data_IF_122099351973
#
_entry.id   IF_122099351973
#
_cell.length_a   1.000
_cell.length_b   1.000
_cell.length_c   1.000
_cell.angle_alpha   90.00
_cell.angle_beta   90.00
_cell.angle_gamma   90.00
#
_symmetry.space_group_name_H-M   'P 1'
#
loop_
_entity.id
_entity.type
_entity.pdbx_description
1 polymer ?
#
# COMPACT_ATOMS: atom_id res chain seq x y z
N UNK A 1 14.14 2.26 12.08
CA UNK A 1 13.20 2.54 11.36
C UNK A 1 13.40 1.56 9.78
N UNK A 2 14.43 1.96 8.85
CA UNK A 2 14.43 0.79 8.13
C UNK A 2 14.94 -0.30 8.29
N UNK A 3 16.04 -0.86 9.19
CA UNK A 3 16.00 -1.87 9.92
C UNK A 3 14.52 -2.79 10.46
N UNK A 4 13.42 -2.00 11.10
CA UNK A 4 12.32 -2.19 11.43
C UNK A 4 11.65 -2.93 10.11
N UNK A 5 11.25 -1.68 9.06
CA UNK A 5 10.60 -2.39 7.90
C UNK A 5 11.40 -3.48 7.54
N UNK A 6 12.66 -3.91 6.99
CA UNK A 6 13.22 -4.81 6.51
C UNK A 6 13.03 -6.08 7.36
N UNK A 7 13.23 -5.93 8.70
CA UNK A 7 12.65 -6.86 9.70
C UNK A 7 11.62 -7.54 9.44
N UNK A 8 10.45 -6.84 9.39
CA UNK A 8 9.47 -6.78 8.94
C UNK A 8 9.44 -8.23 7.46
N UNK A 9 9.84 -7.35 6.37
CA UNK A 9 9.71 -7.76 5.25
C UNK A 9 10.42 -9.68 5.12
N UNK A 10 11.76 -9.63 5.91
CA UNK A 10 12.23 -10.85 6.25
C UNK A 10 11.57 -11.47 7.07
N UNK A 11 10.64 -11.37 7.77
CA UNK A 11 9.85 -12.38 8.74
C UNK A 11 8.74 -13.25 8.05
N UNK A 12 8.08 -12.13 6.95
CA UNK A 12 7.43 -12.84 5.93
C UNK A 12 8.09 -13.72 4.81
N UNK A 13 9.31 -13.42 4.28
CA UNK A 13 10.50 -14.44 3.50
C UNK A 13 10.39 -15.35 4.91
N UNK A 14 10.95 -15.43 5.35
CA UNK A 14 11.67 -16.85 6.64
C UNK A 14 10.44 -18.01 7.53
N UNK A 15 8.97 -17.08 7.43
CA UNK A 15 8.02 -18.20 7.64
C UNK A 15 7.59 -18.67 6.34
N UNK A 16 7.89 -18.65 5.25
CA UNK A 16 7.35 -19.64 3.90
C UNK A 16 5.63 -19.19 3.65
N UNK A 17 5.42 -18.10 3.86
CA UNK A 17 4.00 -17.51 3.50
C UNK A 17 4.84 -17.15 2.05
N UNK A 18 5.54 -17.29 1.52
CA UNK A 18 5.87 -16.54 0.29
C UNK A 18 5.41 -17.67 -0.83
N UNK A 19 5.67 -18.93 -0.54
CA UNK A 19 5.24 -19.66 -1.53
C UNK A 19 3.87 -20.05 -1.84
N UNK A 20 3.34 -20.32 -0.69
CA UNK A 20 1.10 -20.59 -0.35
C UNK A 20 1.38 -18.40 -0.80
N UNK A 21 1.59 -17.65 -0.06
CA UNK A 21 0.83 -16.46 -0.78
C UNK A 21 1.64 -16.42 -2.33
N UNK A 22 2.64 -16.41 -2.91
CA UNK A 22 2.24 -16.42 -4.48
C UNK A 22 1.45 -17.04 -4.80
N UNK A 23 1.14 -18.55 -4.27
CA UNK A 23 0.00 -18.93 -5.10
C UNK A 23 -1.09 -18.68 -4.46
N UNK A 24 -1.92 -18.12 -3.39
CA UNK A 24 -2.85 -17.49 -3.18
C UNK A 24 -3.16 -16.07 -4.23
N UNK A 25 -1.72 -15.30 -3.99
CA UNK A 25 -1.76 -14.10 -5.04
C UNK A 25 -1.87 -14.31 -6.53
N UNK A 26 -1.32 -15.37 -6.71
CA UNK A 26 -1.64 -15.29 -8.38
C UNK A 26 -3.25 -15.65 -8.94
N UNK A 27 -3.19 -16.57 -7.84
CA UNK A 27 -4.74 -17.29 -7.89
C UNK A 27 -5.64 -15.85 -7.94
N UNK A 28 -5.76 -14.87 -6.60
CA UNK A 28 -5.99 -13.71 -6.39
C UNK A 28 -5.85 -13.06 -7.66
N UNK A 29 -5.05 -13.12 -7.99
CA UNK A 29 -4.37 -11.52 -9.35
C UNK A 29 -5.44 -12.44 -10.58
N UNK A 30 -5.00 -13.84 -10.88
CA UNK A 30 -5.62 -14.33 -12.35
C UNK A 30 -7.26 -13.73 -11.89
N UNK A 31 -7.84 -14.19 -10.94
CA UNK A 31 -9.19 -14.09 -10.70
C UNK A 31 -9.72 -12.39 -10.68
N UNK A 32 -9.00 -11.11 -10.44
CA UNK A 32 -8.95 -10.18 -10.53
C UNK A 32 -8.97 -9.97 -11.69
N UNK A 33 -7.82 -9.93 -12.32
CA UNK A 33 -7.46 -9.66 -13.81
C UNK A 33 -8.61 -10.07 -15.02
N UNK A 34 -9.19 -11.34 -14.41
CA UNK A 34 -10.63 -12.04 -15.26
C UNK A 34 -12.10 -11.17 -15.17
N UNK A 35 -11.70 -10.61 -13.48
CA UNK A 35 -12.87 -10.02 -13.71
C UNK A 35 -13.13 -7.99 -13.78
N UNK A 36 -11.76 -7.59 -14.34
CA UNK A 36 -11.21 -6.13 -14.94
C UNK A 36 -11.14 -6.41 -16.33
N UNK A 37 -11.22 -7.14 -17.51
CA UNK A 37 -11.61 -7.83 -18.48
C UNK A 37 -12.65 -7.61 -19.08
N UNK A 38 -13.77 -8.67 -18.10
CA UNK A 38 -15.28 -8.56 -18.33
C UNK A 38 -15.80 -7.18 -17.67
N UNK A 39 -15.10 -6.65 -16.82
CA UNK A 39 -15.62 -4.98 -16.47
C UNK A 39 -16.60 -4.11 -17.66
N UNK A 40 -15.99 -3.94 -18.60
CA UNK A 40 -16.70 -3.25 -19.75
C UNK A 40 -17.73 -3.92 -20.76
N UNK A 41 -18.45 -4.94 -20.12
CA UNK A 41 -19.00 -5.68 -21.32
C UNK A 41 -20.57 -5.32 -20.61
N UNK A 42 -21.47 -5.16 -21.40
CA UNK A 42 -22.78 -4.46 -21.28
C UNK A 42 -23.42 -5.62 -20.31
N UNK A 43 -23.58 -6.13 -20.78
CA UNK A 43 -24.04 -7.93 -20.19
C UNK A 43 -23.58 -8.85 -19.68
N UNK A 44 -22.70 -8.22 -19.16
CA UNK A 44 -21.79 -9.19 -17.79
C UNK A 44 -22.75 -10.09 -16.86
N UNK A 45 -23.78 -9.05 -15.97
CA UNK A 45 -24.88 -9.42 -15.05
C UNK A 45 -25.44 -10.58 -15.43
N UNK A 46 -25.64 -11.21 -16.85
CA UNK A 46 -26.28 -12.47 -17.43
C UNK A 46 -25.54 -13.36 -17.42
N UNK A 47 -23.92 -13.37 -17.59
CA UNK A 47 -23.17 -14.36 -17.45
C UNK A 47 -23.36 -15.04 -16.41
N UNK A 48 -23.79 -16.37 -16.14
CA UNK A 48 -23.39 -17.25 -14.61
C UNK A 48 -22.22 -17.52 -14.19
N UNK A 49 -21.51 -17.43 -15.23
CA UNK A 49 -20.06 -17.81 -14.75
C UNK A 49 -19.24 -16.55 -13.99
N UNK A 50 -19.46 -15.44 -14.84
CA UNK A 50 -18.97 -13.94 -13.59
C UNK A 50 -19.51 -13.86 -12.57
N UNK A 51 -20.92 -13.96 -12.42
CA UNK A 51 -21.95 -13.99 -10.86
C UNK A 51 -21.36 -15.19 -9.96
N UNK A 52 -20.61 -16.28 -10.34
CA UNK A 52 -19.97 -17.69 -9.70
C UNK A 52 -18.39 -17.28 -9.48
N UNK A 53 -17.64 -16.48 -10.69
CA UNK A 53 -16.56 -16.18 -10.35
C UNK A 53 -16.58 -15.08 -9.62
N UNK A 54 -16.89 -13.86 -9.20
CA UNK A 54 -17.13 -12.44 -8.40
C UNK A 54 -17.25 -13.21 -7.36
N UNK A 55 -18.62 -14.30 -6.99
CA UNK A 55 -18.56 -14.91 -6.02
C UNK A 55 -17.78 -15.48 -5.24
N UNK A 56 -16.87 -16.58 -6.17
CA UNK A 56 -15.72 -17.26 -5.56
C UNK A 56 -14.59 -16.36 -5.21
N UNK A 57 -13.99 -15.60 -5.51
CA UNK A 57 -13.32 -14.26 -5.19
C UNK A 57 -13.39 -13.85 -4.43
N UNK A 58 -15.05 -13.06 -3.93
CA UNK A 58 -15.20 -12.66 -2.67
C UNK A 58 -15.26 -13.32 -1.21
N UNK A 59 -15.92 -14.34 -1.62
CA UNK A 59 -15.41 -15.91 -0.54
C UNK A 59 -14.08 -15.97 -0.34
N UNK A 60 -13.42 -16.32 -1.29
CA UNK A 60 -11.80 -16.76 -1.46
C UNK A 60 -11.36 -15.62 -0.27
N UNK A 61 -11.17 -14.01 -0.82
CA UNK A 61 -11.10 -13.10 0.20
C UNK A 61 -11.18 -13.22 1.36
N UNK A 62 -12.57 -13.34 1.55
CA UNK A 62 -12.98 -13.27 3.13
C UNK A 62 -12.49 -14.52 3.79
N UNK A 63 -11.99 -15.58 3.29
CA UNK A 63 -11.56 -16.79 3.90
C UNK A 63 -9.91 -16.95 4.16
N UNK A 64 -9.47 -15.68 3.64
CA UNK A 64 -7.56 -15.62 3.66
C UNK A 64 -7.41 -14.62 4.57
N UNK A 65 -8.14 -13.63 4.42
CA UNK A 65 -8.32 -11.99 5.60
C UNK A 65 -7.78 -12.40 6.69
N UNK A 66 -8.01 -13.55 7.69
CA UNK A 66 -7.74 -13.44 8.97
C UNK A 66 -6.25 -14.12 8.67
N UNK A 67 -6.04 -14.94 7.82
CA UNK A 67 -4.40 -15.64 7.80
C UNK A 67 -3.45 -13.96 7.91
N UNK A 68 -3.82 -13.42 6.61
CA UNK A 68 -3.41 -12.35 6.16
C UNK A 68 -3.10 -11.65 7.19
N UNK A 69 -3.91 -11.26 8.12
CA UNK A 69 -3.87 -10.42 9.22
C UNK A 69 -2.94 -10.62 10.35
N UNK A 70 -3.15 -12.47 10.79
CA UNK A 70 -2.37 -12.90 11.35
C UNK A 70 -0.76 -12.98 10.92
N UNK A 71 -0.65 -13.15 9.87
CA UNK A 71 1.10 -13.03 9.68
C UNK A 71 1.60 -11.57 9.84
N UNK A 72 1.20 -10.77 8.95
CA UNK A 72 1.33 -9.37 9.66
C UNK A 72 1.50 -8.81 10.98
N UNK A 73 0.89 -9.44 12.01
CA UNK A 73 0.68 -9.48 13.54
C UNK A 73 2.40 -9.56 14.07
N UNK A 74 2.11 -11.11 13.31
CA UNK A 74 3.35 -12.09 13.45
C UNK A 74 4.61 -11.58 13.25
N UNK A 75 4.84 -10.60 11.41
CA UNK A 75 5.83 -10.00 11.52
C UNK A 75 5.97 -9.05 12.13
N UNK A 76 5.24 -7.96 12.47
CA UNK A 76 5.47 -7.01 13.58
C UNK A 76 5.87 -7.14 14.81
N UNK A 77 5.50 -8.32 15.38
CA UNK A 77 5.92 -8.77 16.43
C UNK A 77 7.62 -9.36 15.96
N UNK A 78 8.11 -10.23 15.13
CA UNK A 78 9.58 -10.42 15.05
C UNK A 78 10.08 -9.09 14.60
N UNK A 79 9.76 -8.10 14.20
CA UNK A 79 10.74 -7.04 13.78
C UNK A 79 10.66 -6.37 15.50
N UNK A 80 9.61 -6.04 15.83
CA UNK A 80 10.04 -5.88 17.43
C UNK A 80 10.70 -6.82 18.14
N UNK A 81 11.08 -8.12 18.22
CA UNK A 81 11.78 -9.12 19.20
C UNK A 81 13.33 -8.63 18.47
N UNK A 82 13.18 -8.09 17.45
CA UNK A 82 14.67 -7.66 17.11
C UNK A 82 15.32 -6.65 17.20
N UNK A 83 14.50 -5.26 16.93
CA UNK A 83 14.70 -3.94 17.32
C UNK A 83 13.75 -2.89 18.20
N UNK A 84 13.33 -3.92 19.23
CA UNK A 84 12.52 -3.28 20.03
C UNK A 84 10.81 -2.53 19.75
N UNK A 85 9.92 -2.76 20.91
CA UNK A 85 8.77 -2.27 20.40
C UNK A 85 8.61 -0.73 20.66
N UNK A 86 9.64 -0.15 20.62
CA UNK A 86 9.05 1.34 20.81
C UNK A 86 9.74 1.94 19.12
N UNK A 87 10.86 1.55 18.80
CA UNK A 87 11.15 1.64 17.51
C UNK A 87 10.04 0.68 16.91
N UNK A 88 9.58 0.09 16.91
CA UNK A 88 8.52 -1.10 15.90
C UNK A 88 7.15 0.22 16.03
N UNK A 89 7.07 0.76 17.21
CA UNK A 89 5.84 1.45 17.50
C UNK A 89 5.92 2.76 16.47
N UNK A 90 6.79 3.58 16.59
CA UNK A 90 7.18 4.76 15.57
C UNK A 90 7.66 4.37 14.54
N UNK A 91 7.69 3.78 14.04
CA UNK A 91 8.19 2.89 12.45
C UNK A 91 7.04 2.68 11.85
N UNK A 92 5.70 1.81 12.96
CA UNK A 92 4.67 1.65 12.26
C UNK A 92 3.48 2.96 12.20
N UNK A 93 3.57 3.89 12.60
CA UNK A 93 2.77 4.98 12.99
C UNK A 93 3.39 6.10 11.89
N UNK A 94 5.06 5.93 11.53
CA UNK A 94 5.46 7.29 10.41
C UNK A 94 5.39 6.10 9.09
N UNK A 95 5.33 4.67 8.99
CA UNK A 95 4.66 4.11 8.05
C UNK A 95 3.35 4.64 7.46
N UNK A 96 2.54 4.16 8.43
CA UNK A 96 1.02 4.98 8.17
C UNK A 96 1.12 6.18 7.95
N UNK A 97 1.68 7.16 8.45
CA UNK A 97 1.59 8.51 7.73
C UNK A 97 2.18 8.64 6.31
N UNK A 98 3.17 8.55 5.95
CA UNK A 98 3.85 8.14 5.00
C UNK A 98 3.07 7.80 3.63
N UNK A 99 2.88 6.88 4.34
CA UNK A 99 1.91 5.77 3.01
C UNK A 99 0.09 6.62 3.00
N UNK A 100 -0.34 6.94 4.03
CA UNK A 100 -1.25 7.70 3.68
C UNK A 100 -1.58 9.36 3.17
N UNK A 101 -0.50 9.87 3.02
CA UNK A 101 0.14 11.11 2.58
C UNK A 101 0.42 10.54 1.09
N UNK A 102 1.09 9.71 0.58
CA UNK A 102 1.42 9.04 -0.32
C UNK A 102 0.11 9.12 -1.34
N UNK A 103 -0.78 8.47 -0.90
CA UNK A 103 -2.32 7.92 -0.96
C UNK A 103 -2.89 8.93 -1.44
N UNK A 104 -2.85 9.82 -0.78
CA UNK A 104 -3.78 10.95 -0.95
C UNK A 104 -3.22 12.07 -2.28
N UNK A 105 -2.10 12.03 -2.52
CA UNK A 105 -1.39 12.73 -3.23
C UNK A 105 -1.70 12.16 -4.81
N UNK A 106 -1.53 10.98 -4.47
CA UNK A 106 -1.56 9.94 -6.33
C UNK A 106 -3.15 9.99 -6.29
N UNK A 107 -4.38 10.32 -5.37
CA UNK A 107 -5.69 10.48 -5.62
C UNK A 107 -5.94 12.06 -6.44
N UNK A 108 -5.29 12.79 -5.67
CA UNK A 108 -5.37 14.23 -6.05
C UNK A 108 -4.64 14.17 -7.54
N UNK A 109 -3.68 13.18 -7.83
CA UNK A 109 -2.81 13.24 -9.51
C UNK A 109 -4.23 12.38 -10.35
N UNK A 110 -4.84 11.47 -10.31
CA UNK A 110 -5.80 10.66 -10.37
C UNK A 110 -6.77 11.53 -10.77
N UNK A 111 -7.20 12.67 -9.85
CA UNK A 111 -8.36 13.63 -9.92
C UNK A 111 -7.90 14.85 -11.36
N UNK A 112 -6.52 14.98 -10.99
CA UNK A 112 -6.36 16.23 -11.85
C UNK A 112 -5.97 15.77 -13.27
N UNK A 113 -5.67 14.06 -13.67
CA UNK A 113 -5.60 13.69 -14.66
C UNK A 113 -7.26 13.69 -15.22
N UNK A 114 -8.29 13.22 -14.78
CA UNK A 114 -9.56 13.01 -14.79
C UNK A 114 -10.25 14.25 -15.52
N UNK A 115 -10.07 15.46 -14.63
CA UNK A 115 -10.47 16.79 -14.95
C UNK A 115 -9.55 17.84 -16.02
N UNK A 116 -8.80 17.23 -16.48
CA UNK A 116 -7.54 17.95 -17.69
C UNK A 116 -7.31 18.90 -17.33
N UNK A 117 -6.84 18.74 -16.14
CA UNK A 117 -6.09 19.70 -15.25
C UNK A 117 -4.44 19.36 -16.11
N UNK A 118 -3.19 20.59 -16.00
CA UNK A 118 -2.32 20.35 -16.45
C UNK A 118 -1.55 19.61 -15.43
N UNK A 119 -0.62 18.30 -15.91
CA UNK A 119 0.01 17.58 -15.21
C UNK A 119 1.37 18.38 -14.42
N UNK A 120 1.53 18.42 -13.36
CA UNK A 120 2.74 18.25 -12.91
C UNK A 120 3.98 17.56 -13.36
N UNK A 121 4.92 17.94 -13.84
CA UNK A 121 6.16 17.85 -14.72
C UNK A 121 6.86 16.58 -14.04
N UNK A 122 7.08 17.58 -12.66
CA UNK A 122 7.46 16.13 -11.70
C UNK A 122 6.86 14.86 -11.53
N UNK A 123 7.87 13.78 -11.30
CA UNK A 123 7.26 12.53 -11.01
C UNK A 123 6.33 11.94 -9.39
N UNK A 124 5.08 11.53 -9.43
CA UNK A 124 4.64 11.53 -7.97
C UNK A 124 5.64 11.12 -7.12
N UNK A 125 7.41 10.40 -7.05
CA UNK A 125 7.98 10.48 -6.04
C UNK A 125 8.62 11.94 -5.94
N UNK A 126 8.93 12.44 -6.86
CA UNK A 126 9.68 13.64 -6.64
C UNK A 126 9.04 14.45 -6.62
N UNK A 127 7.88 14.94 -6.64
CA UNK A 127 6.85 15.75 -6.02
C UNK A 127 6.44 15.44 -4.60
N UNK A 128 6.25 14.19 -4.34
CA UNK A 128 6.25 13.55 -3.18
C UNK A 128 6.79 14.18 -1.56
N UNK A 129 8.24 13.96 -2.58
CA UNK A 129 9.33 14.02 -1.29
C UNK A 129 9.96 15.43 -1.32
N UNK A 130 9.38 16.43 -2.63
CA UNK A 130 9.41 18.38 -2.34
C UNK A 130 8.52 18.35 -1.23
N UNK A 131 7.12 17.72 -1.11
CA UNK A 131 5.58 18.11 -0.29
C UNK A 131 5.55 17.54 0.44
N UNK A 132 6.34 16.44 1.06
CA UNK A 132 5.83 15.46 1.74
C UNK A 132 5.41 16.17 3.49
N UNK A 133 5.25 17.49 3.68
CA UNK A 133 5.37 18.21 4.82
C UNK A 133 4.44 18.78 4.96
N UNK A 134 4.00 18.99 3.60
CA UNK A 134 2.75 20.18 2.86
C UNK A 134 1.05 19.15 2.71
N UNK A 135 0.77 19.04 3.57
CA UNK A 135 -0.80 18.33 3.03
C UNK A 135 -1.60 19.49 2.00
N UNK A 136 -1.92 18.96 1.09
CA UNK A 136 -3.02 19.62 0.25
C UNK A 136 -4.32 19.43 1.30
N UNK A 137 -5.22 20.95 0.77
CA UNK A 137 -6.36 20.81 1.47
C UNK A 137 -7.00 19.56 1.39
N UNK A 138 -7.32 18.86 0.22
CA UNK A 138 -7.54 17.73 -0.35
C UNK A 138 -7.10 16.41 0.20
N UNK A 139 -5.65 16.20 0.28
CA UNK A 139 -5.33 15.16 1.58
C UNK A 139 -5.21 15.59 2.58
N UNK A 140 -6.06 16.46 3.17
CA UNK A 140 -6.19 16.65 4.78
C UNK A 140 -7.64 15.83 4.74
N UNK A 141 -8.11 16.07 4.24
CA UNK A 141 -10.02 15.49 3.98
C UNK A 141 -9.55 13.93 3.60
N UNK A 142 -8.68 13.61 2.94
CA UNK A 142 -8.51 12.19 2.95
C UNK A 142 -8.07 11.42 4.23
N UNK A 143 -6.83 12.32 4.79
CA UNK A 143 -6.25 11.49 5.78
C UNK A 143 -7.71 11.62 6.83
N UNK A 144 -8.12 12.39 7.49
CA UNK A 144 -9.43 12.53 8.27
C UNK A 144 -10.22 11.46 7.62
N UNK A 145 -10.67 11.02 6.78
CA UNK A 145 -11.44 10.01 6.31
C UNK A 145 -10.62 8.46 6.78
N UNK A 146 -9.32 8.49 6.42
CA UNK A 146 -8.31 7.49 6.74
C UNK A 146 -8.21 7.32 8.47
N UNK A 147 -8.38 8.37 9.13
CA UNK A 147 -8.50 8.26 10.22
C UNK A 147 -9.66 7.53 10.99
N UNK A 148 -10.65 7.65 10.77
CA UNK A 148 -11.66 6.61 11.28
C UNK A 148 -11.44 5.41 11.09
N UNK A 149 -10.88 4.88 9.83
CA UNK A 149 -10.09 3.43 9.65
C UNK A 149 -9.54 3.11 10.52
N UNK A 150 -8.72 3.55 11.23
CA UNK A 150 -7.64 3.24 11.87
C UNK A 150 -8.55 2.74 13.72
N UNK A 151 -9.25 2.41 13.80
CA UNK A 151 -10.02 1.89 14.73
C UNK A 151 -10.64 1.11 14.67
N UNK A 152 -11.43 0.70 13.06
CA UNK A 152 -12.10 -0.14 12.38
C UNK A 152 -11.97 -1.18 12.08
N UNK A 153 -11.98 -2.45 12.12
CA UNK A 153 -11.72 -3.89 11.39
C UNK A 153 -12.93 -4.54 10.68
N UNK A 154 -12.42 -3.77 9.10
CA UNK A 154 -13.95 -4.99 8.60
C UNK A 154 -13.54 -6.19 8.38
N UNK A 155 -14.41 -6.67 8.14
CA UNK A 155 -14.41 -8.55 8.22
C UNK A 155 -13.26 -8.93 6.74
N UNK A 156 -13.53 -7.74 5.60
CA UNK A 156 -12.70 -7.73 4.16
C UNK A 156 -11.41 -7.51 4.70
N UNK A 157 -10.90 -6.63 5.64
CA UNK A 157 -9.50 -5.96 5.49
C UNK A 157 -8.41 -7.23 5.51
N UNK A 158 -7.73 -7.06 4.74
CA UNK A 158 -6.31 -7.59 4.30
C UNK A 158 -5.47 -7.56 5.65
N UNK A 159 -5.50 -6.63 5.81
CA UNK A 159 -4.41 -6.22 6.62
C UNK A 159 -5.33 -5.85 8.16
N UNK A 160 -4.60 -5.92 9.60
CA UNK A 160 -4.42 -5.71 10.93
C UNK A 160 -4.85 -4.02 10.82
N UNK A 161 -5.78 -3.34 11.93
CA UNK A 161 -5.72 -2.23 12.28
C UNK A 161 -5.00 -1.67 12.78
N UNK A 162 -4.30 -0.04 12.83
CA UNK A 162 -3.19 0.23 13.01
C UNK A 162 -2.79 -0.43 14.79
N UNK A 163 -4.00 0.37 15.54
CA UNK A 163 -4.28 0.20 16.62
C UNK A 163 -3.92 -1.42 17.29
N UNK A 164 -4.20 -2.24 16.26
CA UNK A 164 -4.24 -3.62 16.98
C UNK A 164 -2.34 -4.26 16.49
N UNK A 165 -1.98 -3.31 15.38
CA UNK A 165 -0.56 -3.61 15.11
C UNK A 165 -0.07 -3.13 16.31
N UNK A 166 0.08 -1.53 16.79
CA UNK A 166 0.51 -0.98 17.57
C UNK A 166 0.54 -1.40 18.89
N UNK A 167 -0.21 -2.40 19.84
CA UNK A 167 -1.18 -3.03 20.88
C UNK A 167 0.09 -4.52 20.66
N UNK A 168 -0.03 -5.22 19.44
CA UNK A 168 0.83 -5.91 19.71
C UNK A 168 2.29 -6.16 19.31
N UNK A 169 3.03 -4.73 19.07
CA UNK A 169 4.40 -4.48 19.63
C UNK A 169 4.68 -3.75 20.48
N UNK A 170 3.98 -3.14 21.36
CA UNK A 170 3.66 -2.42 22.53
C UNK A 170 4.01 -3.93 23.80
N UNK A 171 4.20 -4.71 23.56
CA UNK A 171 4.36 -5.98 24.01
C UNK A 171 5.82 -6.33 24.36
N UNK A 172 6.76 -5.71 23.82
CA UNK A 172 8.37 -6.04 23.51
C UNK A 172 8.74 -5.01 24.04
N UNK A 173 10.37 -5.70 25.15
CA UNK A 173 11.11 -4.67 25.46
C UNK A 173 11.76 -3.81 24.37
N UNK A 174 12.19 -2.88 25.16
CA UNK A 174 13.07 -1.97 24.07
C UNK A 174 14.66 -2.27 23.96
N UNK A 175 15.07 -2.47 23.58
CA UNK A 175 16.53 -2.77 22.88
C UNK A 175 16.94 -1.32 22.55
N UNK A 176 17.89 -0.76 23.20
CA UNK A 176 18.75 0.50 23.06
C UNK A 176 19.26 0.69 21.83
N UNK A 177 19.51 0.31 20.79
CA UNK A 177 19.90 0.36 19.12
C UNK A 177 19.23 1.51 18.38
N UNK A 178 19.45 2.12 18.16
CA UNK A 178 19.38 3.48 17.30
C UNK A 178 20.00 3.69 16.92
N UNK A 179 20.64 2.74 15.41
CA UNK A 179 21.47 3.03 13.94
C UNK A 179 20.73 4.77 13.80
N UNK A 180 21.61 5.62 13.89
CA UNK A 180 21.59 7.10 13.78
C UNK A 180 22.22 7.48 12.06
N UNK A 181 22.35 6.68 11.51
CA UNK A 181 22.79 6.95 9.92
C UNK A 181 21.35 6.72 8.81
N UNK A 182 21.39 8.12 7.97
CA UNK A 182 20.59 7.92 7.06
C UNK A 182 20.40 6.79 6.50
N UNK A 183 18.90 5.92 6.48
CA UNK A 183 18.62 5.09 5.52
C UNK A 183 19.09 5.04 4.06
N UNK A 184 18.93 6.83 3.57
CA UNK A 184 19.47 6.74 2.14
C UNK A 184 21.14 6.29 1.67
N UNK A 185 21.74 6.10 3.06
CA UNK A 185 23.05 5.75 2.41
C UNK A 185 23.50 4.45 2.21
N UNK A 186 22.07 3.92 2.32
CA UNK A 186 21.77 2.15 2.04
C UNK A 186 21.55 2.27 0.32
N UNK A 187 21.23 3.28 0.04
CA UNK A 187 20.33 3.18 -1.32
C UNK A 187 21.65 3.59 -2.36
N UNK A 188 21.65 3.67 -3.37
CA UNK A 188 22.19 4.34 -4.60
C UNK A 188 21.54 5.92 -5.35
N UNK A 189 21.97 6.24 -6.10
CA UNK A 189 21.53 7.68 -6.19
C UNK A 189 19.68 7.56 -5.84
N UNK A 190 19.80 8.87 -5.46
CA UNK A 190 18.48 9.01 -4.81
C UNK A 190 17.72 9.09 -5.80
N UNK A 191 18.17 10.14 -6.73
CA UNK A 191 17.46 10.42 -8.26
C UNK A 191 16.88 9.65 -9.02
N UNK A 192 18.06 9.24 -9.46
CA UNK A 192 17.54 7.83 -10.34
C UNK A 192 16.28 7.13 -10.11
N UNK A 193 16.26 6.55 -8.47
CA UNK A 193 15.67 5.90 -8.25
C UNK A 193 14.47 6.01 -7.85
N UNK A 194 14.14 7.86 -7.28
CA UNK A 194 12.89 8.27 -7.53
C UNK A 194 12.07 8.08 -9.41
N UNK A 195 12.77 8.56 -10.03
CA UNK A 195 12.37 8.81 -11.25
C UNK A 195 12.08 7.36 -12.07
N UNK A 196 12.87 6.28 -11.38
CA UNK A 196 12.53 5.12 -12.38
C UNK A 196 11.22 4.95 -11.23
N UNK A 197 11.47 4.97 -10.31
CA UNK A 197 9.65 4.24 -9.86
C UNK A 197 8.72 5.07 -9.75
N UNK A 198 8.83 6.29 -10.36
CA UNK A 198 7.86 7.12 -10.49
C UNK A 198 7.23 6.97 -12.02
N UNK A 199 8.08 6.87 -12.82
CA UNK A 199 7.96 6.51 -14.01
C UNK A 199 7.30 5.21 -14.33
N UNK A 200 7.66 4.17 -13.98
CA UNK A 200 7.03 2.73 -13.43
C UNK A 200 5.52 2.61 -13.10
N UNK A 201 5.06 4.08 -12.13
CA UNK A 201 3.98 4.27 -11.46
C UNK A 201 3.08 4.50 -12.08
N UNK A 202 3.87 5.53 -13.16
CA UNK A 202 2.88 6.72 -14.26
C UNK A 202 2.11 5.73 -14.76
N UNK A 203 3.20 4.57 -15.69
CA UNK A 203 2.81 3.55 -16.86
C UNK A 203 1.99 2.71 -15.97
N UNK A 204 1.59 2.37 -15.27
CA UNK A 204 0.70 1.47 -14.62
C UNK A 204 -0.63 1.97 -13.80
N UNK A 205 -0.78 3.46 -13.90
CA UNK A 205 -1.90 4.12 -13.39
C UNK A 205 -2.29 5.16 -14.44
N UNK A 206 -1.82 4.50 -15.71
CA UNK A 206 -1.80 6.01 -17.09
C UNK A 206 -1.93 7.23 -16.58
N UNK A 207 -1.28 7.38 -15.20
CA UNK A 207 -1.25 9.03 -15.54
C UNK A 207 -0.97 9.87 -16.43
N UNK A 208 -0.28 9.61 -17.81
CA UNK A 208 0.35 10.49 -18.58
C UNK A 208 -0.70 10.26 -19.94
N UNK A 209 -1.79 9.18 -19.89
CA UNK A 209 -2.88 9.06 -20.92
C UNK A 209 -3.79 10.34 -21.26
N UNK A 210 -3.24 10.56 -22.54
CA UNK A 210 -3.83 12.16 -23.24
C UNK A 210 -4.93 12.96 -23.07
N UNK A 211 -5.09 14.46 -23.03
CA UNK A 211 -5.84 15.04 -23.85
C UNK A 211 -6.05 14.42 -25.37
N UNK A 212 -7.24 13.95 -25.71
CA UNK A 212 -7.39 13.94 -26.93
C UNK A 212 -7.37 15.07 -27.96
N UNK A 213 -6.25 15.11 -28.60
CA UNK A 213 -6.37 16.00 -30.11
C UNK A 213 -7.68 16.33 -30.27
N UNK A 214 -8.10 17.28 -29.95
CA UNK A 214 -9.29 18.62 -30.73
C UNK A 214 -8.07 19.54 -31.59
N UNK A 215 -8.04 18.46 -32.56
CA UNK A 215 -7.98 19.10 -33.50
C UNK A 215 -8.39 18.80 -35.03
N UNK A 216 -9.84 18.74 -35.69
CA UNK A 216 -10.10 20.12 -36.40
C UNK A 216 -9.83 19.77 -37.86
#
# INVERSE_FOLDING_TARGET
ELQVIVGHELAHFRQRDTTLAVFLFRFAQSLRNYLNDTRDHPLRWLNPVYGFEWASYNLFQLLIAPVLRRQEIKADCRSAEAFGGDLARRTLLKDWLVSSQFAALLQQRLEDSRSGRPADERTVYEQFVAEWREVSPTGREYLRQRLDELERESYWDTHPSLNRRLRAVAAYPNIGFEDGQPALNLLGDKHVLLRTLGDKLAAELNLFAHPMATAG
#
